data_IF_889031620507
#
_entry.id   IF_889031620507
#
_cell.length_a   1.000
_cell.length_b   1.000
_cell.length_c   1.000
_cell.angle_alpha   90.00
_cell.angle_beta   90.00
_cell.angle_gamma   90.00
#
_symmetry.space_group_name_H-M   'P 1'
#
loop_
_entity.id
_entity.type
_entity.pdbx_description
1 polymer ?
#
# COMPACT_ATOMS: atom_id res chain seq x y z
N UNK A 1 -26.02 -38.15 -49.60
CA UNK A 1 -25.14 -38.22 -47.87
C UNK A 1 -25.24 -37.71 -47.41
N UNK A 2 -25.65 -37.31 -46.23
CA UNK A 2 -25.67 -36.14 -45.27
C UNK A 2 -24.84 -36.43 -44.22
N UNK A 3 -23.21 -35.61 -44.27
CA UNK A 3 -22.13 -35.85 -43.44
C UNK A 3 -22.79 -34.84 -42.09
N UNK A 4 -23.49 -35.52 -40.91
CA UNK A 4 -23.51 -35.24 -39.89
C UNK A 4 -22.38 -34.63 -38.88
N UNK A 5 -22.85 -33.27 -38.77
CA UNK A 5 -21.39 -32.84 -38.05
C UNK A 5 -21.75 -32.99 -36.54
N UNK A 6 -20.46 -33.53 -35.89
CA UNK A 6 -20.80 -34.16 -34.95
C UNK A 6 -20.45 -32.70 -33.52
N UNK A 7 -21.61 -32.04 -32.95
CA UNK A 7 -21.65 -30.93 -31.81
C UNK A 7 -20.26 -31.53 -30.93
N UNK A 8 -18.99 -31.38 -30.94
CA UNK A 8 -18.05 -31.38 -30.19
C UNK A 8 -18.50 -30.80 -28.49
N UNK A 9 -18.82 -31.62 -27.70
CA UNK A 9 -19.23 -31.50 -26.27
C UNK A 9 -18.29 -30.16 -25.24
N UNK A 10 -19.15 -29.17 -25.12
CA UNK A 10 -18.30 -28.17 -24.68
C UNK A 10 -17.20 -28.59 -23.57
N UNK A 11 -15.63 -28.79 -23.76
CA UNK A 11 -14.25 -29.37 -22.19
C UNK A 11 -15.27 -27.96 -21.97
N UNK A 12 -15.24 -28.51 -20.49
CA UNK A 12 -15.38 -27.59 -19.25
C UNK A 12 -13.67 -27.41 -18.82
N UNK A 13 -14.06 -25.83 -19.45
CA UNK A 13 -12.89 -24.79 -19.17
C UNK A 13 -12.55 -24.65 -17.30
N UNK A 14 -11.81 -24.94 -17.15
CA UNK A 14 -11.81 -25.06 -15.71
C UNK A 14 -11.80 -23.73 -14.90
N UNK A 15 -12.60 -23.63 -14.08
CA UNK A 15 -13.05 -21.96 -13.68
C UNK A 15 -11.81 -20.88 -13.65
N UNK A 16 -10.90 -21.06 -13.41
CA UNK A 16 -9.90 -20.28 -13.79
C UNK A 16 -9.02 -20.06 -15.38
N UNK A 17 -9.74 -20.69 -16.01
CA UNK A 17 -9.84 -19.94 -17.25
C UNK A 17 -10.65 -19.24 -17.85
N UNK A 18 -11.45 -19.33 -17.73
CA UNK A 18 -12.48 -18.21 -18.09
C UNK A 18 -11.92 -16.47 -17.01
N UNK A 19 -11.44 -16.51 -16.05
CA UNK A 19 -11.51 -15.52 -15.19
C UNK A 19 -10.44 -14.77 -15.87
N UNK A 20 -10.67 -13.52 -15.74
CA UNK A 20 -9.53 -11.70 -16.48
C UNK A 20 -9.29 -11.71 -15.21
N UNK A 21 -7.54 -10.77 -15.66
CA UNK A 21 -6.31 -10.78 -15.10
C UNK A 21 -6.43 -10.49 -13.65
N UNK A 22 -8.10 -9.32 -13.23
CA UNK A 22 -8.08 -8.44 -12.20
C UNK A 22 -8.75 -9.53 -11.30
N UNK A 23 -9.84 -10.28 -11.93
CA UNK A 23 -10.13 -11.94 -11.42
C UNK A 23 -9.24 -12.57 -10.55
N UNK A 24 -8.29 -12.96 -11.59
CA UNK A 24 -7.24 -13.75 -11.02
C UNK A 24 -6.09 -13.23 -9.70
N UNK A 25 -5.76 -11.78 -9.66
CA UNK A 25 -4.74 -11.04 -8.83
C UNK A 25 -6.31 -11.20 -7.38
N UNK A 26 -7.55 -10.57 -7.35
CA UNK A 26 -8.38 -10.60 -6.19
C UNK A 26 -8.24 -11.71 -5.67
N UNK A 27 -8.87 -13.27 -6.39
CA UNK A 27 -8.67 -14.43 -6.10
C UNK A 27 -7.57 -14.86 -4.93
N UNK A 28 -6.41 -14.46 -5.79
CA UNK A 28 -5.15 -15.04 -5.18
C UNK A 28 -4.81 -14.24 -3.79
N UNK A 29 -5.29 -12.89 -3.47
CA UNK A 29 -5.06 -12.08 -2.57
C UNK A 29 -6.16 -13.05 -1.86
N UNK A 30 -7.67 -12.99 -1.70
CA UNK A 30 -8.47 -13.69 -0.61
C UNK A 30 -7.75 -15.12 -0.57
N UNK A 31 -7.19 -16.08 -1.33
CA UNK A 31 -6.61 -17.29 -0.72
C UNK A 31 -5.58 -17.05 0.40
N UNK A 32 -4.72 -16.34 0.20
CA UNK A 32 -3.68 -15.56 0.97
C UNK A 32 -3.97 -15.36 2.08
N UNK A 33 -4.81 -14.34 1.81
CA UNK A 33 -5.71 -14.18 3.30
C UNK A 33 -6.41 -14.71 4.39
N UNK A 34 -6.81 -16.31 3.28
CA UNK A 34 -7.52 -17.14 4.10
C UNK A 34 -6.45 -18.35 4.61
N UNK A 35 -4.97 -18.42 3.99
CA UNK A 35 -4.22 -19.00 4.27
C UNK A 35 -3.76 -18.33 6.02
N UNK A 36 -3.21 -17.31 5.66
CA UNK A 36 -2.44 -16.65 6.63
C UNK A 36 -3.57 -16.86 7.84
N UNK A 37 -4.96 -16.22 8.05
CA UNK A 37 -6.33 -16.65 8.85
C UNK A 37 -6.07 -18.10 9.69
N UNK A 38 -5.94 -19.21 8.50
CA UNK A 38 -5.67 -20.32 9.19
C UNK A 38 -4.29 -20.41 10.16
N UNK A 39 -3.46 -20.19 9.56
CA UNK A 39 -1.79 -20.27 10.38
C UNK A 39 -2.20 -19.12 11.46
N UNK A 40 -2.91 -18.06 11.47
CA UNK A 40 -2.87 -17.11 13.07
C UNK A 40 -3.64 -17.59 13.86
N UNK A 41 -4.67 -18.28 13.27
CA UNK A 41 -5.78 -19.13 14.41
C UNK A 41 -4.79 -20.33 15.37
N UNK A 42 -3.95 -21.26 14.64
CA UNK A 42 -3.32 -22.00 15.27
C UNK A 42 -2.69 -21.31 17.07
N UNK A 43 -2.55 -22.49 17.63
CA UNK A 43 -2.08 -22.28 19.36
C UNK A 43 -0.81 -21.58 18.93
N UNK A 44 -0.09 -22.45 17.97
CA UNK A 44 1.51 -21.97 18.53
C UNK A 44 1.74 -20.54 17.21
N UNK A 45 0.73 -19.87 17.14
CA UNK A 45 0.92 -18.65 16.20
C UNK A 45 0.79 -17.24 17.54
N UNK A 46 0.15 -17.84 18.84
CA UNK A 46 -0.32 -16.85 19.93
C UNK A 46 0.01 -17.72 20.78
N UNK A 47 1.03 -16.27 22.13
CA UNK A 47 1.35 -15.88 22.97
C UNK A 47 0.17 -16.00 24.54
N UNK A 48 -0.89 -16.10 24.01
CA UNK A 48 -2.45 -15.90 25.13
C UNK A 48 -2.92 -17.22 24.35
N UNK A 49 -2.46 -17.69 23.87
CA UNK A 49 -3.34 -18.72 23.31
C UNK A 49 -4.18 -19.09 21.95
N UNK A 50 -5.91 -19.31 21.78
CA UNK A 50 -5.95 -19.05 20.42
C UNK A 50 -6.63 -17.30 20.29
N UNK A 51 -6.41 -16.95 19.35
CA UNK A 51 -6.53 -15.89 18.77
C UNK A 51 -8.04 -15.97 18.24
N UNK A 52 -8.99 -15.03 18.42
CA UNK A 52 -10.46 -14.86 17.53
C UNK A 52 -10.50 -14.83 15.79
N UNK A 53 -11.04 -15.55 15.34
CA UNK A 53 -10.76 -15.86 13.97
C UNK A 53 -10.88 -14.33 13.06
N UNK A 54 -11.94 -13.82 13.38
CA UNK A 54 -12.10 -12.45 12.64
C UNK A 54 -10.74 -11.18 13.46
N UNK A 55 -9.96 -11.48 14.77
CA UNK A 55 -8.65 -10.88 14.92
C UNK A 55 -8.05 -11.26 13.93
N UNK A 56 -7.47 -12.64 13.82
CA UNK A 56 -6.91 -13.24 13.00
C UNK A 56 -6.94 -13.17 11.51
N UNK A 57 -8.25 -13.01 10.86
CA UNK A 57 -8.55 -12.41 9.43
C UNK A 57 -7.85 -11.25 9.39
N UNK A 58 -7.95 -10.47 10.15
CA UNK A 58 -7.74 -8.75 10.50
C UNK A 58 -6.42 -8.37 10.25
N UNK A 59 -6.00 -9.00 10.95
CA UNK A 59 -4.15 -8.95 11.08
C UNK A 59 -3.57 -9.79 9.59
N UNK A 60 -4.44 -10.93 8.84
CA UNK A 60 -3.88 -11.93 7.80
C UNK A 60 -4.22 -10.50 6.66
N UNK A 61 -5.59 -9.69 6.95
CA UNK A 61 -5.57 -8.64 5.71
C UNK A 61 -4.76 -7.79 5.60
N UNK A 62 -4.63 -6.96 6.76
CA UNK A 62 -3.80 -5.98 7.22
C UNK A 62 -2.01 -6.03 6.36
N UNK A 63 -2.04 -7.45 6.67
CA UNK A 63 -0.30 -7.97 6.96
C UNK A 63 -0.28 -8.39 4.75
N UNK A 64 -1.08 -9.22 4.45
CA UNK A 64 -1.71 -9.22 3.26
C UNK A 64 -1.65 -7.57 1.93
N UNK A 65 -2.23 -6.80 2.58
CA UNK A 65 -2.84 -6.06 2.12
C UNK A 65 -1.84 -5.03 2.11
N UNK A 66 -0.60 -5.02 3.05
CA UNK A 66 0.25 -3.99 3.19
C UNK A 66 0.07 -2.73 4.54
N UNK A 67 -1.28 -3.10 5.43
CA UNK A 67 -1.48 -1.95 5.69
C UNK A 67 -1.18 -1.62 7.17
N UNK A 68 -0.64 -2.59 7.87
CA UNK A 68 -0.39 -1.97 9.08
C UNK A 68 -1.17 -1.95 10.25
N UNK A 69 -2.14 -1.78 9.77
CA UNK A 69 -3.52 -1.41 10.83
C UNK A 69 -3.44 -2.68 12.17
N UNK A 70 -3.64 -2.90 13.13
CA UNK A 70 -3.29 -3.78 14.18
C UNK A 70 -4.76 -3.65 15.36
N UNK A 71 -5.53 -4.44 15.51
CA UNK A 71 -6.17 -5.05 16.32
C UNK A 71 -5.59 -5.69 17.67
N UNK A 72 -4.29 -6.21 17.49
CA UNK A 72 -3.45 -6.76 18.82
C UNK A 72 -2.23 -6.54 18.29
N UNK A 73 -1.52 -6.12 18.99
CA UNK A 73 0.00 -5.94 18.80
C UNK A 73 0.57 -6.89 19.05
N UNK A 74 1.67 -6.64 18.05
CA UNK A 74 2.28 -7.48 17.38
C UNK A 74 3.22 -8.44 18.06
N UNK A 75 4.25 -7.56 18.63
CA UNK A 75 5.09 -8.54 19.84
C UNK A 75 4.30 -9.13 20.93
N UNK A 76 3.49 -8.40 21.46
CA UNK A 76 2.51 -8.77 22.62
C UNK A 76 1.86 -9.47 22.76
N UNK A 77 1.12 -9.97 20.89
CA UNK A 77 0.23 -11.24 20.92
C UNK A 77 0.82 -12.47 20.09
N UNK A 78 2.06 -12.30 19.48
CA UNK A 78 2.11 -13.14 18.41
C UNK A 78 3.53 -13.68 19.19
N UNK A 79 3.85 -15.37 18.71
CA UNK A 79 4.69 -15.82 19.11
C UNK A 79 5.84 -15.48 17.97
N UNK A 80 7.28 -16.02 17.89
CA UNK A 80 7.92 -16.02 16.99
C UNK A 80 7.95 -16.23 15.77
N UNK A 81 7.14 -17.65 15.64
CA UNK A 81 5.93 -18.10 15.01
C UNK A 81 4.95 -17.54 14.07
N UNK A 82 3.92 -17.13 15.14
CA UNK A 82 3.17 -16.08 14.54
C UNK A 82 3.90 -14.52 14.24
N UNK A 83 4.70 -14.45 14.53
CA UNK A 83 5.85 -12.92 13.79
C UNK A 83 6.26 -13.36 12.35
N UNK A 84 6.33 -14.70 12.35
CA UNK A 84 7.25 -15.05 11.11
C UNK A 84 6.29 -15.38 9.75
N UNK A 85 5.10 -15.89 10.40
CA UNK A 85 3.78 -15.53 9.46
C UNK A 85 3.60 -14.08 8.74
N UNK A 86 2.85 -13.52 9.96
CA UNK A 86 2.83 -12.20 9.40
C UNK A 86 3.94 -11.51 8.64
N UNK A 87 5.26 -11.31 8.73
CA UNK A 87 6.26 -11.31 7.56
C UNK A 87 6.18 -12.31 6.63
N UNK A 88 6.10 -13.24 6.43
CA UNK A 88 5.73 -13.98 4.98
C UNK A 88 4.37 -13.34 4.59
N UNK A 89 3.57 -12.89 5.04
CA UNK A 89 2.57 -12.14 4.60
C UNK A 89 2.60 -11.15 3.87
N UNK A 90 3.70 -10.28 4.62
CA UNK A 90 3.69 -8.89 4.50
C UNK A 90 4.95 -8.68 3.31
N UNK A 91 5.66 -10.02 3.12
CA UNK A 91 6.57 -9.83 2.15
C UNK A 91 5.78 -10.58 0.78
N UNK A 92 4.91 -11.24 0.87
CA UNK A 92 4.12 -11.95 -0.15
C UNK A 92 3.06 -10.57 -0.90
N UNK A 93 2.54 -10.02 0.05
CA UNK A 93 1.66 -8.82 -0.41
C UNK A 93 2.37 -7.56 -0.58
N UNK A 94 3.68 -7.76 -0.02
CA UNK A 94 4.33 -5.87 -0.96
C UNK A 94 4.68 -5.97 -2.29
N UNK A 95 5.56 -7.65 -2.46
CA UNK A 95 5.80 -7.69 -3.96
C UNK A 95 4.80 -7.79 -4.56
N UNK A 96 3.55 -8.61 -3.49
CA UNK A 96 2.68 -8.74 -5.41
C UNK A 96 2.61 -10.58 -5.02
N UNK A 97 1.85 -11.05 -5.25
CA UNK A 97 1.63 -12.79 -5.00
C UNK A 97 2.32 -13.31 -6.72
N UNK A 98 1.31 -12.34 -7.55
CA UNK A 98 1.89 -12.66 -9.37
C UNK A 98 2.98 -13.27 -9.21
N UNK A 99 3.78 -11.42 -8.62
CA UNK A 99 5.40 -11.36 -9.16
C UNK A 99 6.03 -12.77 -8.55
N UNK A 100 5.67 -13.37 -7.42
CA UNK A 100 6.75 -13.74 -6.72
C UNK A 100 6.22 -15.68 -7.27
N UNK A 101 5.32 -15.61 -7.44
CA UNK A 101 4.96 -17.43 -8.04
C UNK A 101 5.27 -17.10 -9.51
N UNK A 102 5.43 -15.74 -10.04
CA UNK A 102 5.89 -15.94 -11.80
C UNK A 102 7.53 -16.38 -11.25
N UNK A 103 8.48 -15.49 -10.52
CA UNK A 103 9.71 -15.61 -9.63
C UNK A 103 9.74 -16.76 -9.51
N UNK A 104 9.29 -17.92 -8.65
CA UNK A 104 9.52 -19.00 -8.45
C UNK A 104 8.76 -19.88 -9.49
N UNK A 105 7.82 -20.03 -10.62
CA UNK A 105 7.86 -20.92 -11.74
C UNK A 105 9.17 -20.57 -12.63
N UNK A 106 9.65 -19.09 -13.02
CA UNK A 106 10.84 -19.17 -13.68
C UNK A 106 12.25 -19.70 -13.04
N UNK A 107 12.26 -19.60 -11.69
CA UNK A 107 13.20 -20.20 -10.75
C UNK A 107 13.75 -21.90 -10.95
N UNK A 108 12.63 -22.53 -11.12
CA UNK A 108 11.88 -24.35 -11.49
C UNK A 108 11.72 -24.10 -12.83
N UNK A 109 12.36 -23.50 -14.01
CA UNK A 109 12.87 -23.39 -15.07
C UNK A 109 11.36 -23.98 -15.91
N UNK A 110 10.03 -23.30 -15.03
CA UNK A 110 8.67 -23.91 -16.08
C UNK A 110 8.78 -22.55 -17.17
N UNK A 111 7.92 -23.35 -18.28
CA UNK A 111 7.52 -22.29 -19.50
C UNK A 111 6.54 -21.55 -19.18
N UNK A 112 6.70 -20.47 -18.94
CA UNK A 112 5.18 -19.59 -18.88
C UNK A 112 4.56 -19.29 -19.82
N UNK A 113 3.26 -19.89 -19.71
CA UNK A 113 2.31 -19.52 -20.82
C UNK A 113 1.96 -17.95 -20.90
N UNK A 114 0.99 -17.54 -22.18
CA UNK A 114 1.03 -16.07 -22.71
C UNK A 114 -0.09 -15.56 -21.49
N UNK A 115 -1.19 -16.33 -20.89
CA UNK A 115 -1.54 -15.95 -19.60
C UNK A 115 -1.12 -15.42 -18.06
N UNK A 116 0.37 -16.43 -18.01
CA UNK A 116 1.30 -16.13 -16.67
C UNK A 116 1.80 -14.74 -17.16
N UNK A 117 2.41 -14.74 -18.14
CA UNK A 117 3.04 -12.79 -18.69
C UNK A 117 2.09 -12.32 -18.97
N UNK A 118 1.03 -12.31 -19.15
CA UNK A 118 -0.14 -11.28 -18.87
C UNK A 118 -0.78 -10.64 -18.03
N UNK A 119 -0.58 -11.86 -16.67
CA UNK A 119 -0.81 -11.31 -15.74
C UNK A 119 0.25 -10.67 -14.95
N UNK A 120 1.59 -10.94 -15.18
CA UNK A 120 2.95 -10.18 -14.93
C UNK A 120 2.63 -8.73 -15.17
N UNK A 121 2.97 -8.62 -16.25
CA UNK A 121 2.67 -7.42 -17.42
C UNK A 121 1.99 -6.28 -16.15
N UNK A 122 0.49 -6.94 -15.86
CA UNK A 122 -0.63 -6.11 -15.62
C UNK A 122 -0.14 -5.75 -13.85
N UNK A 123 0.51 -7.02 -13.07
CA UNK A 123 0.94 -6.73 -12.05
C UNK A 123 2.39 -5.60 -11.16
N UNK A 124 3.61 -5.60 -12.96
CA UNK A 124 4.47 -5.07 -12.44
C UNK A 124 4.33 -3.95 -13.77
N UNK A 125 3.38 -3.83 -14.01
CA UNK A 125 3.20 -2.36 -15.16
C UNK A 125 3.79 -2.17 -16.13
N UNK A 126 4.34 -3.48 -16.71
CA UNK A 126 4.90 -3.45 -18.00
C UNK A 126 4.79 -3.46 -19.32
N UNK A 127 5.00 -3.07 -20.25
CA UNK A 127 4.58 -2.48 -21.66
C UNK A 127 4.82 -3.92 -22.54
N UNK A 128 5.49 -4.92 -22.18
CA UNK A 128 5.78 -5.65 -23.05
C UNK A 128 6.08 -6.94 -22.54
N UNK A 129 5.62 -8.20 -23.21
CA UNK A 129 5.79 -9.91 -22.99
C UNK A 129 6.82 -10.25 -22.75
N UNK A 130 7.84 -10.34 -23.21
CA UNK A 130 9.45 -10.57 -23.39
C UNK A 130 10.26 -9.95 -21.83
N UNK A 131 9.87 -8.55 -21.62
CA UNK A 131 10.38 -7.52 -20.67
C UNK A 131 9.89 -7.84 -19.57
N UNK A 132 8.64 -8.78 -19.47
CA UNK A 132 8.16 -8.59 -18.01
C UNK A 132 8.82 -10.01 -17.15
N UNK A 133 9.86 -10.94 -17.92
CA UNK A 133 10.04 -12.15 -16.99
C UNK A 133 11.27 -11.12 -16.48
N UNK A 134 12.18 -10.24 -17.39
CA UNK A 134 13.71 -9.84 -16.65
C UNK A 134 13.09 -8.72 -15.52
N UNK A 135 11.93 -7.77 -16.11
CA UNK A 135 11.93 -6.60 -15.27
C UNK A 135 11.21 -7.79 -13.26
N UNK A 136 10.82 -8.83 -13.65
CA UNK A 136 10.33 -9.74 -12.48
C UNK A 136 11.84 -9.93 -11.60
N UNK A 137 12.50 -10.01 -12.65
CA UNK A 137 13.98 -10.81 -11.66
C UNK A 137 14.40 -9.40 -11.34
N UNK A 138 14.41 -8.49 -11.71
CA UNK A 138 15.01 -7.18 -11.32
C UNK A 138 14.13 -6.41 -9.77
N UNK A 139 12.52 -6.91 -10.07
CA UNK A 139 11.90 -6.56 -8.64
C UNK A 139 12.38 -7.37 -7.25
N UNK A 140 12.12 -8.96 -7.82
CA UNK A 140 12.81 -9.44 -6.65
C UNK A 140 14.20 -9.11 -6.32
N UNK A 141 15.35 -9.20 -7.05
CA UNK A 141 16.45 -8.60 -6.41
C UNK A 141 16.76 -7.49 -5.82
N UNK A 142 16.18 -6.32 -6.27
CA UNK A 142 16.10 -4.89 -5.74
C UNK A 142 15.63 -5.06 -4.62
N UNK A 143 14.35 -5.34 -4.14
CA UNK A 143 13.69 -6.09 -2.92
C UNK A 143 14.22 -6.42 -2.09
N UNK A 144 14.91 -7.60 -1.88
CA UNK A 144 16.22 -8.53 -1.49
C UNK A 144 17.03 -7.65 -1.15
N UNK A 145 17.75 -6.45 -2.21
CA UNK A 145 19.00 -5.70 -1.89
C UNK A 145 18.50 -5.15 -0.97
N UNK A 146 17.61 -4.31 -1.06
CA UNK A 146 17.11 -2.95 -0.04
C UNK A 146 16.88 -4.00 1.30
N UNK A 147 15.85 -4.72 1.54
CA UNK A 147 15.81 -5.55 2.66
C UNK A 147 17.24 -5.91 3.21
N UNK A 148 18.23 -6.44 2.69
CA UNK A 148 19.16 -6.91 3.23
C UNK A 148 20.11 -6.14 3.86
N UNK A 149 20.00 -4.79 2.82
CA UNK A 149 21.29 -3.72 3.45
C UNK A 149 20.46 -2.89 4.41
N UNK A 150 18.65 -2.57 4.49
CA UNK A 150 18.55 -2.22 5.62
C UNK A 150 18.91 -2.86 6.39
N UNK A 151 18.40 -4.32 6.93
CA UNK A 151 18.66 -5.59 7.74
C UNK A 151 19.89 -5.21 8.23
N UNK A 152 20.84 -5.32 8.03
CA UNK A 152 22.61 -5.22 8.00
C UNK A 152 22.31 -3.56 8.76
N UNK A 153 22.10 -2.65 8.38
CA UNK A 153 21.86 -0.90 8.55
C UNK A 153 21.57 -1.20 10.24
N UNK A 154 20.33 -1.49 10.39
CA UNK A 154 19.47 -1.65 11.75
C UNK A 154 19.86 -2.52 12.68
N UNK A 155 20.78 -3.70 12.29
CA UNK A 155 21.82 -4.84 13.14
C UNK A 155 22.54 -4.07 14.30
N UNK A 156 23.47 -2.96 13.59
CA UNK A 156 23.96 -1.92 13.74
C UNK A 156 23.33 -1.21 15.35
N UNK A 157 21.89 -0.83 15.21
CA UNK A 157 21.68 -0.21 16.62
C UNK A 157 21.02 -1.42 17.10
N UNK A 158 20.38 -2.59 16.66
CA UNK A 158 19.32 -3.31 17.81
C UNK A 158 19.99 -4.43 17.81
N UNK A 159 20.98 -4.53 17.76
CA UNK A 159 21.68 -6.12 18.44
C UNK A 159 22.83 -5.27 19.38
N UNK A 160 23.57 -4.52 19.30
CA UNK A 160 23.63 -3.93 21.35
C UNK A 160 23.09 -3.53 21.98
N UNK A 161 21.29 -3.43 21.49
CA UNK A 161 20.17 -3.37 22.60
C UNK A 161 19.86 -4.21 22.42
N UNK A 162 19.62 -5.47 21.61
CA UNK A 162 18.67 -6.45 22.16
C UNK A 162 19.56 -7.86 22.28
N UNK A 163 20.94 -8.16 21.93
CA UNK A 163 21.67 -9.27 21.59
C UNK A 163 21.03 -9.90 20.34
N UNK A 164 21.16 -11.14 20.72
CA UNK A 164 20.67 -12.34 19.24
C UNK A 164 19.08 -12.37 19.01
N UNK A 165 18.18 -11.16 19.61
CA UNK A 165 17.04 -10.94 19.24
C UNK A 165 17.24 -9.95 18.11
N UNK A 166 17.68 -8.96 18.34
CA UNK A 166 17.62 -8.06 18.01
C UNK A 166 18.21 -8.08 16.37
N UNK A 167 18.98 -8.98 15.77
CA UNK A 167 18.74 -10.02 14.67
C UNK A 167 17.18 -9.88 14.07
N UNK A 168 16.40 -10.63 14.58
CA UNK A 168 15.10 -10.84 14.21
C UNK A 168 14.76 -9.57 14.27
N UNK A 169 14.56 -8.32 15.26
CA UNK A 169 14.11 -7.22 15.14
C UNK A 169 14.45 -6.80 13.63
N UNK A 170 16.16 -6.54 13.63
CA UNK A 170 16.12 -5.98 12.53
C UNK A 170 15.61 -6.49 11.40
N UNK A 171 15.60 -7.66 11.06
CA UNK A 171 15.05 -8.22 10.30
C UNK A 171 13.51 -7.78 9.60
N UNK A 172 12.95 -7.86 10.61
CA UNK A 172 11.20 -7.56 10.27
C UNK A 172 10.81 -6.30 10.18
N UNK A 173 11.52 -5.19 10.69
CA UNK A 173 11.88 -4.16 10.76
C UNK A 173 11.87 -3.74 9.29
N UNK A 174 13.28 -4.11 9.05
CA UNK A 174 13.61 -3.73 7.21
C UNK A 174 12.80 -4.66 6.43
N UNK A 175 11.82 -5.44 6.24
CA UNK A 175 10.81 -5.82 5.36
C UNK A 175 9.98 -5.38 5.49
N UNK A 176 9.46 -5.11 6.87
CA UNK A 176 7.77 -4.24 6.77
C UNK A 176 8.28 -2.82 6.81
N UNK A 177 9.18 -1.76 6.63
CA UNK A 177 9.75 -0.37 6.41
C UNK A 177 9.64 -0.30 4.89
N UNK A 178 10.35 -1.52 4.13
CA UNK A 178 10.60 -1.64 2.44
C UNK A 178 9.54 -1.95 1.89
N UNK A 179 8.79 -2.72 2.65
CA UNK A 179 7.12 -3.11 1.82
C UNK A 179 6.47 -2.21 2.67
N UNK A 180 6.22 -1.44 2.99
CA UNK A 180 5.64 -0.28 3.28
C UNK A 180 4.24 -0.68 4.39
N UNK A 181 4.35 -1.76 5.15
CA UNK A 181 3.86 -2.58 6.03
C UNK A 181 2.93 -1.89 7.22
N UNK A 182 3.95 -1.19 8.04
CA UNK A 182 3.92 -0.52 9.33
C UNK A 182 3.85 -1.31 10.76
N UNK A 183 3.85 -2.63 10.05
CA UNK A 183 4.42 -3.63 11.70
C UNK A 183 5.55 -3.35 11.66
N UNK A 184 5.42 -3.68 13.54
CA UNK A 184 6.54 -3.39 14.35
C UNK A 184 6.42 -4.63 15.37
N UNK A 185 7.66 -4.42 15.69
CA UNK A 185 7.80 -5.74 17.45
C UNK A 185 8.47 -4.49 18.30
N UNK A 186 8.39 -3.34 18.47
CA UNK A 186 8.87 -2.65 19.54
C UNK A 186 7.52 -2.55 20.58
N UNK A 187 6.31 -3.13 20.42
CA UNK A 187 5.56 -3.45 21.59
C UNK A 187 5.88 -4.11 23.02
N UNK A 188 7.31 -4.10 22.92
CA UNK A 188 7.84 -4.15 24.02
C UNK A 188 8.40 -3.24 25.09
N UNK A 189 8.20 -1.90 24.32
CA UNK A 189 8.19 -1.01 25.24
C UNK A 189 7.14 -0.62 25.86
N UNK A 190 5.92 -1.08 25.31
CA UNK A 190 4.51 -0.67 25.24
C UNK A 190 3.40 -0.80 24.43
N UNK A 191 2.38 -1.73 24.37
CA UNK A 191 1.61 -2.04 23.51
C UNK A 191 1.55 -0.36 21.84
N UNK A 192 1.54 -0.82 21.01
CA UNK A 192 1.46 0.11 20.05
C UNK A 192 1.96 1.00 19.86
N UNK A 193 3.55 1.26 20.61
CA UNK A 193 4.43 2.25 20.62
C UNK A 193 4.98 2.72 19.65
N UNK A 194 5.25 1.65 18.89
CA UNK A 194 5.92 1.79 17.11
C UNK A 194 6.92 2.24 17.28
N UNK A 195 7.93 3.14 16.98
CA UNK A 195 8.89 3.87 17.01
C UNK A 195 9.06 4.95 17.94
N UNK A 196 7.98 5.25 18.53
CA UNK A 196 8.02 6.09 19.56
C UNK A 196 9.33 6.28 20.83
N UNK A 197 9.83 4.99 20.80
CA UNK A 197 11.24 4.98 21.79
C UNK A 197 12.20 5.47 21.50
N UNK A 198 12.55 5.35 19.55
CA UNK A 198 13.62 6.02 18.93
C UNK A 198 13.36 7.16 18.47
N UNK A 199 13.20 8.43 18.98
CA UNK A 199 12.29 9.21 18.19
C UNK A 199 13.70 10.52 18.50
N UNK A 200 14.51 10.06 19.50
CA UNK A 200 15.74 10.57 19.37
C UNK A 200 16.37 9.76 18.82
N UNK A 201 16.46 8.74 18.10
CA UNK A 201 17.41 8.49 17.51
C UNK A 201 17.37 8.47 16.42
N UNK A 202 18.26 9.41 15.72
CA UNK A 202 17.77 9.73 14.28
C UNK A 202 18.43 9.03 13.34
N UNK A 203 19.64 8.15 13.80
CA UNK A 203 19.99 6.92 12.44
C UNK A 203 19.11 5.94 12.31
N UNK A 204 18.16 5.29 13.26
CA UNK A 204 17.72 4.55 12.99
C UNK A 204 16.10 5.07 12.21
N UNK A 205 15.97 6.27 12.69
CA UNK A 205 14.95 6.90 11.74
C UNK A 205 15.12 7.33 10.14
N UNK A 206 16.74 7.52 10.33
CA UNK A 206 17.33 7.86 8.83
C UNK A 206 17.25 6.58 7.64
N UNK A 207 17.38 5.36 8.64
CA UNK A 207 17.56 4.15 7.40
C UNK A 207 16.29 3.86 7.73
N UNK A 208 15.06 3.92 8.45
CA UNK A 208 13.56 3.21 8.11
C UNK A 208 13.04 4.65 6.72
N UNK A 209 13.30 5.51 7.07
CA UNK A 209 12.70 6.72 6.29
C UNK A 209 13.16 6.07 4.89
N UNK A 210 14.71 5.99 4.78
CA UNK A 210 14.89 5.60 3.62
C UNK A 210 14.74 4.24 2.65
N UNK A 211 14.23 3.12 3.58
CA UNK A 211 13.69 1.88 3.14
C UNK A 211 12.47 2.41 2.62
N UNK A 212 11.52 3.49 3.81
CA UNK A 212 10.06 3.44 2.70
C UNK A 212 9.74 3.86 1.43
N UNK A 213 11.25 5.35 1.49
CA UNK A 213 10.96 5.64 0.45
C UNK A 213 11.58 5.22 -0.91
N UNK A 214 12.61 4.05 -0.48
CA UNK A 214 12.47 3.15 -1.14
C UNK A 214 11.53 1.75 -2.29
N UNK A 215 10.68 1.51 -1.11
CA UNK A 215 9.55 0.46 -1.68
C UNK A 215 8.69 1.20 -2.10
N UNK A 216 8.23 3.11 -1.66
CA UNK A 216 7.37 4.09 -2.07
C UNK A 216 7.67 4.18 -3.56
N UNK A 217 8.35 4.28 -3.99
CA UNK A 217 9.29 5.10 -5.30
C UNK A 217 8.50 4.09 -6.54
N UNK A 218 8.40 2.59 -6.30
CA UNK A 218 8.03 1.72 -7.36
C UNK A 218 9.01 1.26 -8.09
N UNK A 219 9.28 0.16 -8.52
CA UNK A 219 10.69 -0.68 -9.17
C UNK A 219 10.74 -0.52 -10.33
N UNK A 220 9.83 0.33 -11.43
CA UNK A 220 10.38 0.53 -13.02
C UNK A 220 10.89 2.16 -12.64
N UNK A 221 10.69 3.07 -11.20
CA UNK A 221 11.56 4.37 -11.27
C UNK A 221 13.16 3.76 -10.92
N UNK A 222 13.45 2.96 -10.33
CA UNK A 222 14.65 2.32 -9.49
C UNK A 222 15.36 1.84 -10.83
N UNK A 223 14.54 1.30 -12.07
CA UNK A 223 15.11 0.72 -12.84
C UNK A 223 15.64 1.54 -13.74
N UNK A 224 15.28 2.72 -13.98
CA UNK A 224 15.17 4.14 -14.82
C UNK A 224 16.75 4.96 -13.71
N UNK A 225 16.60 5.20 -12.77
CA UNK A 225 17.57 5.32 -12.09
C UNK A 225 19.31 4.66 -12.39
N UNK A 226 19.16 3.56 -12.27
CA UNK A 226 19.61 2.86 -12.19
C UNK A 226 20.53 2.84 -13.77
N UNK A 227 19.80 3.22 -14.92
CA UNK A 227 20.27 3.22 -16.28
C UNK A 227 20.09 5.32 -16.85
N UNK A 228 20.08 5.39 -15.57
CA UNK A 228 20.73 7.32 -16.10
C UNK A 228 21.42 7.36 -16.42
N UNK A 229 22.96 7.45 -15.43
CA UNK A 229 23.96 7.17 -16.25
C UNK A 229 24.13 7.06 -17.88
N UNK A 230 23.66 5.62 -18.36
CA UNK A 230 23.68 5.32 -19.39
C UNK A 230 22.73 6.52 -20.54
N UNK A 231 21.44 6.28 -20.23
CA UNK A 231 20.49 6.91 -20.64
C UNK A 231 20.71 8.59 -20.89
N UNK A 232 21.17 8.98 -19.98
CA UNK A 232 20.94 10.72 -19.51
C UNK A 232 19.58 11.21 -19.55
N UNK A 233 18.20 10.51 -19.71
CA UNK A 233 17.25 10.85 -19.38
C UNK A 233 16.18 10.19 -18.56
N UNK A 234 15.22 10.92 -18.14
CA UNK A 234 14.30 9.86 -17.28
C UNK A 234 12.95 10.28 -17.97
N UNK A 235 12.22 8.78 -17.95
CA UNK A 235 11.00 9.05 -18.56
C UNK A 235 9.84 10.09 -17.98
N UNK A 236 8.97 10.67 -18.27
CA UNK A 236 7.90 11.32 -18.03
C UNK A 236 7.25 10.97 -16.17
N UNK A 237 6.83 9.61 -16.85
CA UNK A 237 6.74 8.78 -15.40
C UNK A 237 7.36 8.92 -14.60
N UNK A 238 8.91 8.49 -14.38
CA UNK A 238 9.75 8.53 -13.24
C UNK A 238 9.46 9.96 -13.17
N UNK A 239 9.81 11.45 -13.91
CA UNK A 239 10.01 12.45 -13.67
C UNK A 239 8.68 12.66 -12.28
N UNK A 240 7.68 12.38 -13.24
CA UNK A 240 6.76 12.63 -12.43
C UNK A 240 6.15 12.08 -10.87
N UNK A 241 6.90 10.74 -10.71
CA UNK A 241 7.11 10.55 -9.24
C UNK A 241 7.65 10.60 -7.97
N UNK A 242 8.88 11.34 -8.83
CA UNK A 242 9.99 11.48 -8.39
C UNK A 242 9.80 13.06 -7.56
N UNK A 243 9.38 14.06 -8.65
CA UNK A 243 8.45 15.26 -8.26
C UNK A 243 7.88 14.96 -7.26
N UNK A 244 6.59 14.58 -7.48
CA UNK A 244 5.36 15.13 -6.98
C UNK A 244 5.24 13.92 -5.46
N UNK A 245 6.59 12.87 -5.19
CA UNK A 245 7.07 12.62 -3.92
C UNK A 245 7.55 13.51 -3.19
N UNK A 246 8.68 13.95 -3.72
CA UNK A 246 9.52 14.60 -3.09
C UNK A 246 8.37 15.82 -2.34
N UNK A 247 7.54 16.61 -3.38
CA UNK A 247 7.06 17.71 -2.88
C UNK A 247 5.86 17.17 -1.86
N UNK A 248 5.49 15.82 -1.85
CA UNK A 248 4.85 15.30 -0.79
C UNK A 248 5.51 15.15 0.96
N UNK A 249 6.66 14.65 0.29
CA UNK A 249 7.73 14.00 1.99
C UNK A 249 8.19 15.61 2.31
N UNK A 250 8.55 16.49 1.76
CA UNK A 250 9.08 17.65 2.35
C UNK A 250 8.03 18.72 2.27
N UNK A 251 6.80 18.85 1.64
CA UNK A 251 5.62 19.58 1.85
C UNK A 251 5.00 19.56 3.03
N UNK A 252 4.34 18.10 2.98
CA UNK A 252 4.04 17.43 4.32
C UNK A 252 4.93 17.14 5.35
N UNK A 253 6.26 17.47 5.20
CA UNK A 253 6.97 17.33 6.56
C UNK A 253 7.10 19.24 7.23
N UNK A 254 6.79 20.32 6.14
CA UNK A 254 6.76 21.40 6.54
C UNK A 254 5.65 21.90 7.02
N UNK A 255 4.73 21.07 6.48
CA UNK A 255 3.21 21.54 7.08
C UNK A 255 2.60 21.00 8.54
N UNK A 256 3.09 19.76 8.48
CA UNK A 256 3.35 18.73 9.91
C UNK A 256 4.64 19.40 11.28
N UNK A 257 5.52 20.09 10.61
CA UNK A 257 6.25 20.88 11.50
C UNK A 257 5.86 22.24 12.30
N UNK A 258 5.31 22.96 11.12
CA UNK A 258 4.67 24.28 11.42
C UNK A 258 3.33 24.04 12.23
N UNK A 259 2.82 23.24 12.47
CA UNK A 259 1.48 22.86 13.21
C UNK A 259 1.72 22.43 14.33
N UNK A 260 2.70 21.05 14.45
CA UNK A 260 2.81 20.86 15.52
C UNK A 260 4.11 21.46 16.74
N UNK A 261 4.63 22.01 15.89
CA UNK A 261 6.06 22.29 16.49
C UNK A 261 6.20 22.88 17.76
N UNK A 262 5.15 23.42 18.72
CA UNK A 262 4.75 24.34 19.62
C UNK A 262 3.92 23.21 20.79
N UNK A 263 3.03 22.15 20.05
CA UNK A 263 2.04 21.09 20.56
C UNK A 263 3.14 20.31 22.03
N UNK A 264 3.01 20.29 23.47
CA UNK A 264 3.96 19.69 23.99
C UNK A 264 3.49 18.15 24.01
N UNK A 265 2.05 17.75 23.86
CA UNK A 265 1.88 16.25 23.73
C UNK A 265 2.47 15.37 22.79
N UNK A 266 2.63 16.44 21.85
CA UNK A 266 3.71 15.71 20.41
C UNK A 266 5.05 16.00 19.95
N UNK A 267 5.10 17.21 19.55
CA UNK A 267 6.51 17.53 19.27
C UNK A 267 7.47 18.66 19.84
N UNK A 268 6.55 19.30 20.89
CA UNK A 268 6.88 20.56 21.88
C UNK A 268 8.46 20.52 22.13
N UNK A 269 8.30 19.18 23.27
CA UNK A 269 9.34 18.64 24.07
C UNK A 269 10.49 18.33 23.87
N UNK A 270 10.55 17.86 21.77
CA UNK A 270 11.98 17.61 21.37
C UNK A 270 12.82 18.54 21.04
N UNK A 271 14.07 18.12 21.32
CA UNK A 271 14.68 19.48 20.55
C UNK A 271 14.89 19.75 18.84
N UNK A 272 15.30 21.25 18.98
CA UNK A 272 15.35 21.71 17.01
C UNK A 272 14.78 20.76 15.86
N UNK A 273 16.41 20.01 16.23
CA UNK A 273 16.88 18.97 15.25
C UNK A 273 15.83 17.33 15.01
N UNK A 274 15.51 17.58 16.36
CA UNK A 274 14.26 16.03 16.64
C UNK A 274 12.71 16.84 16.07
N UNK A 275 12.49 17.78 16.07
CA UNK A 275 11.18 18.05 15.67
C UNK A 275 11.22 18.13 14.07
N UNK A 276 12.66 18.58 13.31
CA UNK A 276 12.27 18.16 12.20
C UNK A 276 12.64 17.01 11.66
N UNK A 277 13.40 15.81 12.30
CA UNK A 277 13.01 14.52 11.96
C UNK A 277 12.15 13.97 11.96
N UNK A 278 11.04 14.28 13.37
CA UNK A 278 9.74 13.41 13.43
C UNK A 278 8.69 14.13 12.68
N UNK A 279 8.93 15.38 12.49
CA UNK A 279 8.01 16.01 11.19
C UNK A 279 8.23 14.85 9.27
N UNK A 280 9.71 15.45 9.36
CA UNK A 280 9.90 14.51 8.29
C UNK A 280 9.35 13.13 8.12
N UNK A 281 9.98 12.60 9.52
CA UNK A 281 9.51 10.90 9.11
C UNK A 281 8.27 10.70 9.22
N UNK A 282 7.03 11.29 10.06
CA UNK A 282 5.87 11.27 9.97
C UNK A 282 4.85 11.88 8.58
N UNK A 283 6.12 12.55 7.84
CA UNK A 283 5.32 12.91 6.70
C UNK A 283 5.65 11.89 5.60
N UNK A 284 6.71 11.18 5.82
CA UNK A 284 7.24 10.14 4.98
C UNK A 284 6.51 9.29 5.56
N UNK A 285 6.34 8.97 6.63
CA UNK A 285 5.42 7.29 6.93
C UNK A 285 3.88 7.57 6.44
N UNK A 286 3.53 9.07 6.67
CA UNK A 286 2.31 9.11 6.22
C UNK A 286 1.93 8.20 4.57
N UNK A 287 2.73 7.89 3.99
CA UNK A 287 2.90 7.55 2.53
C UNK A 287 2.94 6.19 2.53
N UNK A 288 2.45 5.29 3.45
CA UNK A 288 1.93 3.95 3.14
C UNK A 288 2.68 2.73 4.01
N UNK A 289 3.35 4.05 5.21
CA UNK A 289 4.21 3.42 5.98
C UNK A 289 3.59 2.36 7.32
N UNK A 290 3.09 3.51 7.79
CA UNK A 290 2.55 3.00 8.89
C UNK A 290 2.89 3.01 10.23
N UNK A 291 4.27 3.61 10.88
CA UNK A 291 5.42 3.58 11.57
C UNK A 291 5.22 4.90 12.17
N UNK A 292 5.68 5.56 13.61
CA UNK A 292 5.51 6.59 14.14
C UNK A 292 6.01 6.75 15.30
N UNK A 293 6.77 8.22 15.26
CA UNK A 293 7.89 8.59 16.31
C UNK A 293 7.20 9.26 17.26
N UNK A 294 6.17 9.47 17.20
CA UNK A 294 5.13 10.51 17.74
C UNK A 294 3.79 10.53 18.15
N UNK A 295 3.09 10.81 19.63
CA UNK A 295 1.61 10.12 19.86
C UNK A 295 0.78 11.08 18.28
N UNK A 296 0.28 10.12 17.88
CA UNK A 296 -0.87 10.71 16.19
C UNK A 296 -1.94 11.05 16.91
N UNK A 297 -2.33 10.14 18.65
CA UNK A 297 -3.67 10.71 18.97
C UNK A 297 -3.56 12.22 19.97
N UNK A 298 -2.72 12.22 19.96
CA UNK A 298 -2.05 13.70 20.82
C UNK A 298 -1.96 14.98 20.13
N UNK A 299 -2.26 14.57 18.62
CA UNK A 299 -1.81 15.95 17.61
C UNK A 299 -3.01 16.11 17.24
N UNK A 300 -2.87 17.72 16.58
CA UNK A 300 -4.18 19.03 16.78
C UNK A 300 -4.84 18.19 15.54
N UNK A 301 -6.18 18.49 15.39
CA UNK A 301 -7.54 18.10 14.70
C UNK A 301 -7.00 18.77 13.09
N UNK A 302 -6.23 19.47 12.45
CA UNK A 302 -6.17 20.21 11.41
C UNK A 302 -4.76 19.06 10.82
N UNK A 303 -4.25 19.16 11.83
CA UNK A 303 -2.79 18.23 11.62
C UNK A 303 -3.73 16.63 11.19
N UNK A 304 -4.24 16.14 12.19
CA UNK A 304 -4.70 14.42 11.95
C UNK A 304 -5.64 14.61 10.15
N UNK A 305 -6.24 15.62 9.80
CA UNK A 305 -6.69 16.24 8.67
C UNK A 305 -5.87 15.63 7.67
N UNK A 306 -4.76 16.94 7.78
CA UNK A 306 -3.82 16.59 6.99
C UNK A 306 -3.11 15.54 6.17
N UNK A 307 -2.28 15.25 7.48
CA UNK A 307 -2.00 13.57 7.28
C UNK A 307 -3.28 12.28 6.83
N UNK A 308 -4.84 12.81 7.17
CA UNK A 308 -5.62 12.34 6.21
C UNK A 308 -5.51 12.27 4.86
N UNK A 309 -5.25 13.03 4.38
CA UNK A 309 -4.93 13.70 2.72
C UNK A 309 -3.67 12.86 2.55
N UNK A 310 -2.91 13.00 3.29
CA UNK A 310 -1.49 12.19 2.50
C UNK A 310 -1.65 10.96 3.01
N UNK A 311 -1.91 10.19 3.21
CA UNK A 311 -2.70 8.99 3.55
C UNK A 311 -3.43 8.56 2.19
N UNK A 312 -4.57 9.24 1.80
CA UNK A 312 -5.13 9.34 0.92
C UNK A 312 -4.78 8.74 -0.19
N UNK A 313 -3.46 9.73 -0.60
CA UNK A 313 -2.24 9.78 -1.65
C UNK A 313 -1.20 9.04 -1.78
N UNK A 314 -1.79 7.75 -1.60
CA UNK A 314 -0.95 6.85 -2.01
C UNK A 314 0.96 6.73 -2.29
N UNK A 315 1.32 5.69 -2.20
CA UNK A 315 2.67 5.17 -2.96
C UNK A 315 2.65 5.46 -5.18
N UNK A 316 3.73 5.15 -5.05
CA UNK A 316 3.84 5.37 -6.67
C UNK A 316 2.86 3.92 -7.59
N UNK A 317 2.98 4.25 -8.82
CA UNK A 317 2.32 2.92 -9.93
C UNK A 317 3.72 1.71 -9.41
N UNK A 318 3.35 0.60 -9.05
CA UNK A 318 4.12 -0.96 -9.12
C UNK A 318 5.34 -0.58 -8.17
N UNK A 319 5.07 0.28 -6.82
CA UNK A 319 5.55 -0.07 -5.51
C UNK A 319 4.97 -1.27 -5.05
N UNK A 320 5.37 -1.14 -3.44
CA UNK A 320 5.27 -2.25 -2.45
C UNK A 320 3.58 -1.17 -1.94
N UNK A 321 3.51 0.32 -1.54
CA UNK A 321 2.35 0.93 -1.29
C UNK A 321 0.87 0.78 -1.78
N UNK A 322 -0.05 1.08 -1.21
CA UNK A 322 -1.59 0.90 -1.87
C UNK A 322 -2.06 2.26 -1.89
N UNK A 323 -3.39 2.57 -1.85
CA UNK A 323 -3.97 4.01 -2.32
C UNK A 323 -4.12 4.20 -3.55
N UNK A 324 -4.90 5.78 -3.62
CA UNK A 324 -4.52 6.24 -5.03
C UNK A 324 -3.08 6.52 -5.13
N UNK A 325 -2.69 6.18 -6.70
CA UNK A 325 -1.26 6.68 -6.39
C UNK A 325 -0.90 7.88 -7.02
N UNK A 326 0.56 8.10 -6.02
CA UNK A 326 1.16 9.70 -6.88
C UNK A 326 0.71 10.16 -8.26
N UNK A 327 0.77 9.13 -8.79
CA UNK A 327 0.66 9.60 -10.66
C UNK A 327 -0.61 9.70 -10.70
N UNK A 328 -1.72 9.19 -10.67
CA UNK A 328 -3.00 9.53 -10.94
C UNK A 328 -3.34 10.36 -10.02
N UNK A 329 -3.36 11.22 -8.49
CA UNK A 329 -3.29 12.81 -8.30
C UNK A 329 -2.50 13.50 -9.35
N UNK A 330 -1.30 13.31 -9.21
CA UNK A 330 -0.39 14.69 -10.42
C UNK A 330 -1.08 14.40 -11.62
N UNK A 331 -1.40 13.94 -12.23
CA UNK A 331 -2.83 13.88 -13.71
C UNK A 331 -3.80 14.58 -13.26
N UNK A 332 -4.71 14.23 -12.16
CA UNK A 332 -5.69 15.00 -12.11
C UNK A 332 -5.19 16.52 -11.54
N UNK A 333 -4.08 16.67 -10.73
CA UNK A 333 -3.78 18.78 -10.41
C UNK A 333 -3.46 19.12 -11.74
N UNK A 334 -2.97 18.52 -12.38
CA UNK A 334 -2.15 19.09 -13.72
C UNK A 334 -3.18 19.49 -15.08
N UNK A 335 -3.90 18.33 -14.66
CA UNK A 335 -5.40 18.61 -15.57
C UNK A 335 -6.10 19.63 -14.86
N UNK A 336 -6.18 20.00 -14.02
CA UNK A 336 -7.07 21.15 -13.47
C UNK A 336 -6.34 22.17 -13.51
N UNK A 337 -4.81 22.59 -14.03
CA UNK A 337 -4.57 23.63 -13.57
C UNK A 337 -3.99 23.94 -15.47
N UNK A 338 -4.26 22.62 -16.40
CA UNK A 338 -4.82 22.79 -18.05
C UNK A 338 -6.24 23.32 -18.18
N UNK A 339 -7.15 22.82 -17.27
CA UNK A 339 -8.36 23.59 -17.66
C UNK A 339 -8.46 25.17 -17.26
N UNK A 340 -7.98 24.95 -16.07
CA UNK A 340 -7.78 26.71 -15.49
C UNK A 340 -7.05 27.42 -16.11
N UNK A 341 -6.04 27.30 -17.80
CA UNK A 341 -5.52 28.05 -18.01
C UNK A 341 -6.14 27.84 -20.02
N UNK A 342 -7.49 27.52 -19.76
CA UNK A 342 -8.20 27.45 -21.04
C UNK A 342 -7.91 26.39 -22.08
N UNK A 343 -7.25 25.96 -21.38
CA UNK A 343 -6.81 24.52 -23.02
C UNK A 343 -7.83 23.25 -22.77
N UNK A 344 -8.16 22.57 -23.79
CA UNK A 344 -9.12 21.37 -24.01
C UNK A 344 -8.17 20.31 -23.86
N UNK A 345 -7.30 20.20 -23.90
CA UNK A 345 -6.06 19.04 -23.73
C UNK A 345 -5.25 19.04 -22.66
N UNK A 346 -4.82 18.10 -21.59
CA UNK A 346 -3.99 17.45 -20.61
C UNK A 346 -2.42 17.39 -21.11
N UNK A 347 -1.89 18.77 -21.09
CA UNK A 347 0.04 18.66 -21.39
C UNK A 347 0.51 18.66 -20.55
N UNK A 348 1.63 17.27 -20.33
CA UNK A 348 1.92 17.53 -19.07
C UNK A 348 3.47 17.38 -20.01
N UNK A 349 4.44 18.19 -19.12
CA UNK A 349 5.97 18.19 -19.80
C UNK A 349 6.35 17.59 -21.46
N UNK A 350 5.15 18.71 -22.32
CA UNK A 350 4.85 18.44 -23.69
C UNK A 350 4.57 17.55 -24.15
N UNK A 351 3.92 16.58 -23.52
CA UNK A 351 3.24 15.21 -24.00
C UNK A 351 1.63 15.35 -23.81
N UNK A 352 1.17 15.29 -24.35
CA UNK A 352 -0.24 14.93 -24.50
C UNK A 352 -0.89 13.94 -23.92
N UNK A 353 -2.12 14.14 -22.41
CA UNK A 353 -2.18 12.34 -22.16
C UNK A 353 -3.85 12.47 -22.37
N UNK A 354 -3.95 11.25 -22.70
CA UNK A 354 -5.10 10.27 -23.40
C UNK A 354 -6.30 10.84 -22.27
N UNK A 355 -7.45 11.99 -22.68
CA UNK A 355 -8.72 11.72 -21.62
C UNK A 355 -9.06 10.75 -21.06
N UNK A 356 -9.13 9.23 -21.75
CA UNK A 356 -9.35 8.09 -21.43
C UNK A 356 -8.62 7.73 -19.48
N UNK A 357 -7.39 8.51 -19.72
CA UNK A 357 -6.01 8.42 -18.21
C UNK A 357 -6.82 9.52 -17.46
N UNK A 358 -7.32 10.53 -18.22
CA UNK A 358 -7.88 11.83 -16.88
C UNK A 358 -9.41 10.72 -16.37
N UNK A 359 -10.28 10.32 -17.07
CA UNK A 359 -11.60 9.63 -16.48
C UNK A 359 -10.85 8.16 -15.63
N UNK A 360 -10.06 8.03 -15.67
CA UNK A 360 -9.78 6.93 -14.90
C UNK A 360 -9.07 7.25 -13.46
N UNK A 361 -8.50 8.56 -14.14
CA UNK A 361 -7.57 8.79 -12.72
C UNK A 361 -8.96 9.28 -11.66
N UNK A 362 -9.72 9.97 -12.16
CA UNK A 362 -11.20 10.92 -11.22
C UNK A 362 -11.79 9.62 -10.73
N UNK A 363 -12.23 8.65 -12.10
CA UNK A 363 -12.60 7.50 -11.34
C UNK A 363 -12.21 6.77 -9.89
N UNK A 364 -11.24 6.71 -10.28
CA UNK A 364 -9.81 6.16 -8.59
C UNK A 364 -10.06 6.50 -7.63
N UNK A 365 -10.11 8.18 -7.90
CA UNK A 365 -10.27 9.19 -6.71
C UNK A 365 -11.80 9.07 -6.31
N UNK A 366 -12.72 9.48 -6.88
CA UNK A 366 -14.11 9.30 -6.42
C UNK A 366 -14.14 8.25 -6.01
N UNK A 367 -14.08 6.96 -6.23
CA UNK A 367 -14.56 5.48 -5.62
C UNK A 367 -13.70 5.43 -4.39
N UNK A 368 -12.20 6.06 -4.47
CA UNK A 368 -11.38 6.07 -2.80
C UNK A 368 -12.24 6.83 -2.30
N UNK A 369 -12.72 7.94 -2.58
CA UNK A 369 -13.33 8.72 -1.09
C UNK A 369 -14.26 8.78 -0.72
N UNK A 370 -15.57 7.56 -1.49
CA UNK A 370 -16.67 7.39 -1.25
C UNK A 370 -16.23 5.75 -0.24
N UNK A 371 -14.84 5.18 -0.60
CA UNK A 371 -14.96 4.03 0.66
C UNK A 371 -14.24 4.61 1.74
N UNK A 372 -13.45 5.51 1.80
CA UNK A 372 -12.78 6.55 2.95
C UNK A 372 -13.92 6.79 3.55
N UNK A 373 -14.64 7.59 3.20
CA UNK A 373 -15.51 8.29 3.68
C UNK A 373 -16.68 8.18 4.19
N UNK A 374 -17.27 7.06 3.55
CA UNK A 374 -18.52 6.02 3.68
C UNK A 374 -17.99 5.16 4.84
N UNK A 375 -17.00 4.44 4.77
CA UNK A 375 -15.91 3.98 6.17
C UNK A 375 -15.97 4.41 7.08
N UNK A 376 -15.64 5.83 7.78
CA UNK A 376 -15.59 6.83 8.59
C UNK A 376 -16.70 6.94 9.00
N UNK A 377 -17.54 7.23 7.99
CA UNK A 377 -19.33 7.12 8.95
C UNK A 377 -19.60 6.09 9.61
N UNK A 378 -19.19 4.87 8.82
CA UNK A 378 -19.70 3.97 10.20
C UNK A 378 -18.66 3.59 11.11
N UNK A 379 -17.66 3.55 11.40
CA UNK A 379 -16.51 3.91 12.68
C UNK A 379 -17.41 4.24 12.77
N UNK A 380 -17.47 6.16 13.08
CA UNK A 380 -18.20 7.45 14.00
C UNK A 380 -19.07 6.24 14.38
N UNK A 381 -20.29 5.73 14.01
CA UNK A 381 -21.31 5.44 14.99
C UNK A 381 -20.99 3.96 15.43
N UNK A 382 -20.17 3.24 14.99
CA UNK A 382 -19.76 1.88 16.02
C UNK A 382 -18.95 1.74 16.46
N UNK A 383 -18.45 3.00 17.16
CA UNK A 383 -16.94 3.29 18.12
C UNK A 383 -17.65 3.93 19.14
N UNK A 384 -16.39 3.79 20.50
CA UNK A 384 -17.21 5.13 21.37
C UNK A 384 -17.44 6.04 21.19
N UNK A 385 -18.08 7.41 22.17
CA UNK A 385 -18.12 8.48 22.40
C UNK A 385 -17.17 9.31 21.97
N UNK A 386 -16.11 8.87 22.66
CA UNK A 386 -14.58 9.33 22.68
C UNK A 386 -13.55 9.52 21.39
N UNK A 387 -14.34 8.90 20.15
CA UNK A 387 -13.71 8.88 18.99
C UNK A 387 -14.53 10.28 18.29
N UNK A 388 -13.64 10.85 17.90
CA UNK A 388 -13.81 11.80 17.05
C UNK A 388 -14.17 11.79 15.28
N UNK A 389 -14.99 12.61 14.76
CA UNK A 389 -15.33 12.12 13.33
C UNK A 389 -14.08 12.69 12.66
N UNK A 390 -12.80 13.58 12.91
CA UNK A 390 -11.66 13.47 12.39
C UNK A 390 -10.69 11.98 12.80
N UNK A 391 -10.60 11.20 13.86
CA UNK A 391 -10.12 10.85 14.35
C UNK A 391 -10.69 9.26 13.49
N UNK A 392 -11.86 8.90 13.13
CA UNK A 392 -12.79 7.96 12.32
C UNK A 392 -12.36 8.35 10.59
N UNK A 393 -12.38 9.85 10.10
CA UNK A 393 -11.51 9.67 8.75
C UNK A 393 -10.16 9.68 8.83
N UNK A 394 -9.22 9.90 9.69
CA UNK A 394 -7.96 9.48 9.46
C UNK A 394 -7.59 8.13 9.82
N UNK A 395 -8.31 7.07 10.57
CA UNK A 395 -8.14 5.68 10.44
C UNK A 395 -9.29 5.04 9.22
N UNK A 396 -10.21 5.54 8.83
CA UNK A 396 -10.24 5.01 7.90
C UNK A 396 -9.44 5.38 6.17
N UNK A 397 -8.66 6.74 6.24
CA UNK A 397 -7.82 7.02 5.23
C UNK A 397 -6.85 6.19 5.57
N UNK A 398 -6.27 5.87 6.70
CA UNK A 398 -5.16 5.15 7.00
C UNK A 398 -5.63 3.68 6.25
N UNK A 399 -6.75 3.02 6.67
CA UNK A 399 -7.40 1.67 5.89
C UNK A 399 -7.14 1.53 4.30
N UNK A 400 -8.06 2.70 3.45
CA UNK A 400 -7.84 2.62 2.40
C UNK A 400 -6.71 3.07 1.72
N UNK A 401 -5.60 3.98 2.45
CA UNK A 401 -4.23 4.47 2.04
C UNK A 401 -3.57 3.31 1.78
N UNK A 402 -3.62 2.25 2.71
CA UNK A 402 -3.61 0.64 3.33
C UNK A 402 -1.91 1.67 3.97
N UNK A 403 -2.21 2.57 5.14
CA UNK A 403 -0.44 3.28 5.35
C UNK A 403 -0.64 2.42 6.79
N UNK A 404 -1.58 1.75 7.73
CA UNK A 404 -1.43 1.64 8.97
C UNK A 404 -1.31 2.57 10.30
N UNK A 405 -0.73 4.08 10.12
CA UNK A 405 -1.13 4.83 11.23
C UNK A 405 -2.51 4.87 11.72
N UNK A 406 -2.57 4.71 13.16
CA UNK A 406 -3.81 4.60 14.13
C UNK A 406 -3.20 6.03 15.54
N UNK A 407 -4.77 6.44 15.42
CA UNK A 407 -4.62 7.24 16.52
C UNK A 407 -5.67 6.66 17.60
N UNK A 408 -5.33 5.33 18.20
CA UNK A 408 -6.23 4.26 19.21
C UNK A 408 -7.63 3.85 18.55
N UNK A 409 -8.09 4.20 17.14
CA UNK A 409 -9.78 3.42 16.73
C UNK A 409 -9.37 2.08 16.35
N UNK A 410 -8.70 1.74 15.57
CA UNK A 410 -8.94 0.64 15.16
C UNK A 410 -8.55 -0.65 16.61
N UNK A 411 -7.90 -0.42 17.40
CA UNK A 411 -8.12 -1.37 18.62
C UNK A 411 -9.27 -1.57 19.04
N UNK A 412 -10.13 -0.39 19.13
CA UNK A 412 -11.66 -0.44 19.37
C UNK A 412 -13.22 -0.84 18.90
N UNK A 413 -12.50 -0.93 17.62
CA UNK A 413 -13.53 -1.88 16.36
C UNK A 413 -14.43 -2.82 17.10
N UNK A 414 -15.69 -2.85 17.22
CA UNK A 414 -16.68 -4.20 16.78
C UNK A 414 -16.04 -4.96 15.08
N UNK A 415 -17.50 -6.22 15.64
CA UNK A 415 -16.70 -7.37 14.61
C UNK A 415 -17.36 -6.36 12.78
N UNK A 416 -18.27 -5.32 12.95
CA UNK A 416 -18.44 -5.53 11.85
C UNK A 416 -17.84 -4.24 11.07
N UNK A 417 -17.05 -3.11 11.58
CA UNK A 417 -16.64 -2.21 11.68
C UNK A 417 -14.82 -3.16 10.91
N UNK A 418 -14.61 -4.19 11.84
CA UNK A 418 -13.23 -4.92 11.20
C UNK A 418 -13.30 -5.27 9.99
N UNK A 419 -14.70 -5.86 9.90
CA UNK A 419 -15.20 -6.52 8.53
C UNK A 419 -15.17 -5.45 7.21
N UNK A 420 -15.70 -4.35 7.48
CA UNK A 420 -15.40 -3.17 6.66
C UNK A 420 -14.29 -3.16 6.39
N UNK A 421 -13.62 -2.60 7.66
CA UNK A 421 -11.90 -2.63 7.40
C UNK A 421 -10.93 -3.63 6.61
N UNK A 422 -11.89 -4.48 6.95
CA UNK A 422 -10.54 -5.30 5.87
C UNK A 422 -11.16 -5.78 4.37
N UNK A 423 -12.47 -4.94 3.66
CA UNK A 423 -12.67 -4.58 2.89
C UNK A 423 -12.13 -3.85 2.08
N UNK A 424 -12.17 -2.66 3.36
CA UNK A 424 -11.31 -1.13 2.51
C UNK A 424 -10.12 -1.44 2.14
N UNK A 425 -9.03 -2.18 3.21
CA UNK A 425 -7.72 -2.06 2.91
C UNK A 425 -7.62 -2.90 1.58
N UNK A 426 -8.90 -3.65 1.17
CA UNK A 426 -8.25 -4.97 0.58
C UNK A 426 -8.89 -4.37 -1.18
N UNK A 427 -9.68 -3.29 -1.25
CA UNK A 427 -10.11 -2.30 -2.13
C UNK A 427 -9.23 -1.44 -2.62
N UNK A 428 -8.13 -1.25 -1.50
CA UNK A 428 -7.05 -0.13 -1.14
C UNK A 428 -5.61 -0.51 -1.74
N UNK A 429 -5.44 -1.80 -1.58
CA UNK A 429 -4.29 -2.63 -2.12
C UNK A 429 -4.76 -3.24 -3.68
N UNK A 430 -5.90 -3.46 -3.89
CA UNK A 430 -5.52 -3.81 -5.19
C UNK A 430 -6.15 -3.31 -6.31
N UNK A 431 -6.77 -1.99 -6.02
CA UNK A 431 -7.19 -0.67 -6.23
C UNK A 431 -8.80 -0.97 -6.96
N UNK A 432 -9.26 0.05 -6.30
CA UNK A 432 -10.67 0.52 -6.43
C UNK A 432 -11.52 0.00 -7.36
N UNK A 433 -10.79 0.78 -8.96
CA UNK A 433 -11.53 0.13 -10.26
C UNK A 433 -11.02 -1.19 -10.40
N UNK A 434 -10.06 -1.68 -9.85
CA UNK A 434 -9.50 -3.36 -10.51
C UNK A 434 -10.68 -4.20 -9.81
N UNK A 435 -11.12 -3.43 -8.72
CA UNK A 435 -12.19 -4.26 -7.58
C UNK A 435 -13.10 -4.48 -8.50
N UNK A 436 -13.93 -2.93 -8.68
CA UNK A 436 -15.54 -2.91 -9.02
C UNK A 436 -15.05 -3.98 -10.76
N UNK A 437 -14.60 -3.28 -11.39
CA UNK A 437 -14.10 -4.50 -12.00
C UNK A 437 -14.29 -6.24 -12.47
N UNK A 438 -13.54 -6.56 -11.56
CA UNK A 438 -13.64 -8.06 -10.44
C UNK A 438 -15.52 -8.07 -10.38
N UNK A 439 -15.73 -7.60 -9.52
CA UNK A 439 -17.07 -7.95 -9.35
C UNK A 439 -18.43 -8.02 -10.51
N UNK A 440 -18.13 -7.01 -11.39
CA UNK A 440 -18.89 -6.62 -12.57
C UNK A 440 -18.49 -7.49 -14.10
N UNK A 441 -17.94 -8.40 -13.87
CA UNK A 441 -17.46 -9.03 -15.26
C UNK A 441 -18.37 -9.97 -15.57
N UNK A 442 -19.33 -9.29 -16.83
CA UNK A 442 -19.94 -9.45 -18.04
C UNK A 442 -19.14 -8.79 -19.48
N UNK A 443 -18.84 -9.66 -20.34
CA UNK A 443 -17.85 -9.11 -21.92
C UNK A 443 -19.22 -7.94 -21.91
N UNK A 444 -19.20 -6.88 -21.91
CA UNK A 444 -20.30 -5.70 -22.54
C UNK A 444 -19.94 -6.25 -23.98
N UNK A 445 -21.41 -6.70 -24.50
CA UNK A 445 -21.03 -6.78 -25.94
C UNK A 445 -21.61 -5.85 -27.16
N UNK A 446 -22.24 -4.84 -26.02
CA UNK A 446 -22.32 -3.27 -26.43
C UNK A 446 -21.52 -2.43 -27.06
N UNK A 447 -19.72 -2.72 -26.93
CA UNK A 447 -19.20 -1.62 -27.51
C UNK A 447 -19.05 -1.42 -28.60
N UNK A 448 -19.52 -1.56 -29.17
CA UNK A 448 -19.95 -1.16 -30.86
C UNK A 448 -20.96 -0.33 -31.33
N UNK A 449 -21.78 0.07 -30.48
CA UNK A 449 -22.86 0.62 -30.62
C UNK A 449 -22.70 2.04 -30.44
N UNK A 450 -22.68 3.01 -31.79
CA UNK A 450 -22.30 4.00 -31.66
C UNK A 450 -23.82 5.10 -31.28
N UNK A 451 -23.63 5.57 -30.19
CA UNK A 451 -24.64 6.38 -29.60
C UNK A 451 -24.98 7.68 -30.24
N UNK A 452 -25.50 8.74 -30.15
CA UNK A 452 -25.44 10.29 -30.60
C UNK A 452 -25.06 11.14 -29.09
N UNK A 453 -24.56 11.95 -29.81
CA UNK A 453 -23.82 12.90 -28.72
C UNK A 453 -25.15 13.60 -28.22
N UNK A 454 -25.09 13.29 -26.29
CA UNK A 454 -25.93 13.81 -25.41
C UNK A 454 -25.15 15.23 -25.06
N UNK A 455 -25.80 16.56 -25.02
CA UNK A 455 -25.57 17.95 -24.46
C UNK A 455 -26.15 18.29 -23.36
N UNK A 456 -24.94 18.36 -21.83
CA UNK A 456 -25.34 18.40 -20.76
C UNK A 456 -24.07 19.71 -20.26
N UNK A 457 -25.13 20.78 -20.09
CA UNK A 457 -24.28 21.93 -19.62
C UNK A 457 -23.63 21.78 -17.97
N UNK A 458 -22.87 21.87 -17.69
CA UNK A 458 -21.82 22.00 -16.72
C UNK A 458 -21.47 23.23 -16.16
N UNK A 459 -21.70 23.63 -15.05
CA UNK A 459 -21.28 25.00 -14.80
C UNK A 459 -20.66 25.48 -14.97
#
# INVERSE_FOLDING_TARGET
MGMKRKKRAPRRRGWLLGSSATQVICISFVLLIALGTLLLTLPISSRSGRLGVVDAMFTATSATCVTGLVVRDTWTQFTPFGQAVVLLLIQVGGLGLVTLTSFFALAAKRRMGFKDLRLLGESVSASGYSQATDVLKIVVKLAMTFEIIGMVLLMIAFVPQFGAEGIWISAFTAISAFCNAGFDLFGRFGQYSSLAPYVSNYYVQVVIMFLIMAGGLGFMVWVEIGEWRKKRHLSLHARMVLLFSCILWVGGAALIGLMEWNNPKSMGGLSVPGKVMAALFQSVSTRTAGMNTIDLAACGPITKLLMSVLQFIGAAPGSTGGGVKVTTFAVLILTMRSVAQGRDDCVIGGHHIESKTVYRALTIIMLGMVAALGSAVVVYYNTSDAVTVIDAIFESCSAFGTVGLSVGVTSQLNTGAKLLYMLVMFMGRVGPVSFAISLTSKPDDNKRKILPVGQINVG
#
